data_IF_243569751451
#
_entry.id   IF_243569751451
#
_cell.length_a   1.000
_cell.length_b   1.000
_cell.length_c   1.000
_cell.angle_alpha   90.00
_cell.angle_beta   90.00
_cell.angle_gamma   90.00
#
_symmetry.space_group_name_H-M   'P 1'
#
loop_
_entity.id
_entity.type
_entity.pdbx_description
1 polymer ?
#
# COMPACT_ATOMS: atom_id res chain seq x y z
N UNK A 1 -11.38 -0.74 -11.24
CA UNK A 1 -10.61 -1.49 -12.52
C UNK A 1 -10.20 -0.10 -12.96
N UNK A 2 -8.84 -0.22 -12.60
CA UNK A 2 -7.81 0.93 -13.36
C UNK A 2 -7.35 0.22 -14.80
N UNK A 3 -7.37 0.74 -16.39
CA UNK A 3 -7.27 0.30 -17.04
C UNK A 3 -6.29 1.31 -18.05
N UNK A 4 -5.04 0.47 -18.76
CA UNK A 4 -4.13 1.24 -19.37
C UNK A 4 -4.12 1.03 -20.75
N UNK A 5 -4.22 1.72 -21.86
CA UNK A 5 -4.31 1.36 -22.82
C UNK A 5 -2.73 0.85 -23.37
N UNK A 6 -2.63 -0.50 -23.83
CA UNK A 6 -1.15 -0.93 -25.13
C UNK A 6 -0.29 0.05 -25.48
N UNK A 7 -1.22 1.42 -26.54
CA UNK A 7 -0.77 1.77 -27.51
C UNK A 7 0.62 2.64 -27.07
N UNK A 8 0.73 3.20 -25.74
CA UNK A 8 1.06 4.48 -24.96
C UNK A 8 2.93 3.78 -24.72
N UNK A 9 3.06 2.80 -24.40
CA UNK A 9 4.16 2.30 -23.87
C UNK A 9 5.10 1.11 -24.70
N UNK A 10 6.21 1.58 -24.89
CA UNK A 10 7.35 0.62 -25.65
C UNK A 10 8.68 1.44 -25.14
N UNK A 11 9.81 0.88 -25.15
CA UNK A 11 9.97 -0.56 -24.50
C UNK A 11 10.24 -0.41 -23.34
N UNK A 12 9.76 -0.24 -22.35
CA UNK A 12 9.83 -0.08 -21.32
C UNK A 12 8.26 -0.13 -20.25
N UNK A 13 7.81 -1.08 -20.75
CA UNK A 13 6.31 -1.94 -20.81
C UNK A 13 6.03 -1.65 -19.08
N UNK A 14 6.71 -2.43 -18.53
CA UNK A 14 6.08 -3.22 -17.22
C UNK A 14 6.29 -1.89 -16.30
N UNK A 15 7.78 -1.19 -16.21
CA UNK A 15 7.99 0.24 -15.55
C UNK A 15 7.04 0.72 -15.41
N UNK A 16 6.97 1.66 -16.86
CA UNK A 16 6.04 2.53 -17.25
C UNK A 16 4.32 2.21 -16.94
N UNK A 17 3.91 1.01 -16.81
CA UNK A 17 2.64 0.51 -16.61
C UNK A 17 2.21 0.83 -15.16
N UNK A 18 3.22 0.20 -14.30
CA UNK A 18 3.59 0.22 -13.21
C UNK A 18 3.26 1.50 -12.27
N UNK A 19 4.07 2.27 -12.88
CA UNK A 19 4.52 3.76 -12.82
C UNK A 19 2.98 4.35 -12.73
N UNK A 20 2.45 4.56 -13.74
CA UNK A 20 0.73 4.77 -14.81
C UNK A 20 -0.11 4.39 -13.50
N UNK A 21 -0.16 2.90 -13.14
CA UNK A 21 -1.25 2.58 -12.38
C UNK A 21 -0.98 3.18 -10.74
N UNK A 22 0.44 3.07 -10.46
CA UNK A 22 1.25 3.71 -9.17
C UNK A 22 0.00 5.39 -9.05
N UNK A 23 0.13 6.25 -9.90
CA UNK A 23 -0.16 7.35 -10.28
C UNK A 23 -1.46 7.84 -10.44
N UNK A 24 -2.18 6.62 -11.19
CA UNK A 24 -3.63 6.63 -11.03
C UNK A 24 -4.07 6.23 -9.48
N UNK A 25 -3.80 5.06 -9.02
CA UNK A 25 -3.87 4.70 -7.98
C UNK A 25 -3.96 6.26 -6.39
N UNK A 26 -3.30 7.09 -6.87
CA UNK A 26 -3.06 8.12 -6.27
C UNK A 26 -4.67 9.10 -6.29
N UNK A 27 -5.31 9.41 -7.42
CA UNK A 27 -6.66 9.88 -7.50
C UNK A 27 -7.47 9.31 -6.23
N UNK A 28 -7.01 7.95 -6.05
CA UNK A 28 -8.05 7.95 -4.58
C UNK A 28 -7.50 8.34 -3.27
N UNK A 29 -5.74 8.02 -3.21
CA UNK A 29 -5.23 8.04 -2.01
C UNK A 29 -4.34 9.37 -1.93
N UNK A 30 -4.53 9.95 -1.16
CA UNK A 30 -3.47 11.31 -1.29
C UNK A 30 -4.63 12.31 -1.44
N UNK A 31 -4.96 12.29 -3.15
CA UNK A 31 -5.92 13.19 -3.24
C UNK A 31 -7.66 13.54 -3.35
N UNK A 32 -7.88 12.59 -3.06
CA UNK A 32 -9.17 12.18 -2.53
C UNK A 32 -9.50 12.21 -1.12
N UNK A 33 -8.38 11.51 -0.48
CA UNK A 33 -8.42 11.39 0.69
C UNK A 33 -6.86 11.85 0.99
N UNK A 34 -6.67 12.56 1.73
CA UNK A 34 -5.76 13.13 2.18
C UNK A 34 -4.89 12.31 3.57
N UNK A 35 -3.32 12.37 3.68
CA UNK A 35 -2.69 12.11 4.99
C UNK A 35 -1.77 13.11 5.31
N UNK A 36 -0.75 13.13 6.63
CA UNK A 36 0.37 13.73 6.51
C UNK A 36 1.49 13.10 5.44
N UNK A 37 2.14 13.75 4.65
CA UNK A 37 2.80 12.91 4.08
C UNK A 37 4.17 13.09 4.97
N UNK A 38 4.09 13.50 5.52
CA UNK A 38 5.37 14.15 6.50
C UNK A 38 5.75 12.94 7.75
N UNK A 39 4.57 12.70 8.10
CA UNK A 39 4.49 12.25 9.79
C UNK A 39 4.23 10.15 8.79
N UNK A 40 3.41 10.59 8.49
CA UNK A 40 2.53 9.27 7.74
C UNK A 40 2.53 9.05 6.16
N UNK A 41 3.74 8.97 6.08
CA UNK A 41 3.73 8.76 4.19
C UNK A 41 3.63 7.56 3.79
N UNK A 42 3.21 6.29 4.54
CA UNK A 42 3.19 4.63 3.97
C UNK A 42 1.48 4.63 4.31
N UNK A 43 -0.04 5.92 4.24
CA UNK A 43 -1.10 5.86 4.41
C UNK A 43 -1.38 6.01 3.03
N UNK A 44 -0.76 6.78 1.59
CA UNK A 44 -0.92 6.97 0.76
C UNK A 44 -0.04 5.93 -0.10
N UNK A 45 1.58 6.14 0.07
CA UNK A 45 2.47 5.62 -0.80
C UNK A 45 2.21 4.02 -0.94
N UNK A 46 2.41 3.01 0.44
CA UNK A 46 1.99 1.46 0.55
C UNK A 46 0.73 1.35 0.18
N UNK A 47 -0.24 1.94 0.19
CA UNK A 47 -1.52 1.72 -0.12
C UNK A 47 -2.02 1.97 -1.71
N UNK A 48 -1.20 2.65 -2.17
CA UNK A 48 -1.27 2.97 -4.21
C UNK A 48 -0.26 1.74 -4.38
N UNK A 49 0.62 1.19 -3.49
CA UNK A 49 1.92 0.09 -4.11
C UNK A 49 0.58 -1.18 -3.51
N UNK A 50 0.16 -1.50 -2.73
CA UNK A 50 -0.80 -2.36 -2.39
C UNK A 50 -2.42 -2.18 -3.44
N UNK A 51 -2.71 -0.88 -4.04
CA UNK A 51 -3.58 -1.15 -5.28
C UNK A 51 -3.24 -1.44 -6.93
N UNK A 52 -1.55 -0.99 -6.84
CA UNK A 52 -0.68 -1.04 -8.24
C UNK A 52 -0.86 -2.85 -8.15
N UNK A 53 -0.41 -3.48 -7.20
CA UNK A 53 -0.34 -5.39 -7.18
C UNK A 53 -1.84 -5.91 -7.41
N UNK A 54 -2.62 -5.33 -6.76
CA UNK A 54 -4.38 -5.55 -7.43
C UNK A 54 -4.18 -5.16 -8.71
N UNK A 55 -3.99 -4.41 -9.48
CA UNK A 55 -3.85 -4.01 -10.57
C UNK A 55 -3.29 -5.29 -11.79
N UNK A 56 -1.53 -5.22 -11.42
CA UNK A 56 -1.23 -6.38 -11.84
C UNK A 56 -2.03 -8.08 -11.90
N UNK A 57 -2.78 -7.94 -10.62
CA UNK A 57 -3.38 -9.21 -10.49
C UNK A 57 -4.88 -9.12 -11.64
N UNK A 58 -5.48 -8.62 -11.57
CA UNK A 58 -6.42 -8.46 -12.22
C UNK A 58 -6.35 -8.05 -13.68
N UNK A 59 -5.40 -7.55 -14.28
CA UNK A 59 -4.83 -7.31 -15.36
C UNK A 59 -4.31 -8.87 -15.94
N UNK A 60 -3.14 -9.82 -14.98
CA UNK A 60 -2.30 -10.44 -15.48
C UNK A 60 -2.72 -11.68 -14.91
N UNK A 61 -3.59 -11.83 -14.33
CA UNK A 61 -3.72 -13.08 -12.99
C UNK A 61 -2.97 -13.49 -12.19
N UNK A 62 -2.36 -14.82 -11.89
CA UNK A 62 -1.32 -14.84 -10.85
C UNK A 62 -0.25 -14.55 -10.75
N UNK A 63 0.53 -14.67 -12.54
CA UNK A 63 1.89 -14.02 -12.99
C UNK A 63 1.52 -12.43 -12.77
N UNK A 64 0.98 -11.79 -12.56
CA UNK A 64 1.32 -10.33 -12.35
C UNK A 64 1.13 -10.33 -11.11
N UNK A 65 0.05 -10.96 -9.80
CA UNK A 65 0.80 -10.50 -8.73
C UNK A 65 1.59 -11.46 -8.35
N UNK A 66 2.49 -12.53 -8.44
CA UNK A 66 3.53 -13.21 -8.08
C UNK A 66 5.39 -11.75 -8.64
N UNK A 67 4.95 -11.70 -10.11
CA UNK A 67 5.50 -10.79 -10.26
C UNK A 67 5.71 -9.42 -9.90
N UNK A 68 4.95 -8.44 -9.54
CA UNK A 68 4.27 -7.62 -8.75
C UNK A 68 4.97 -7.85 -7.13
N UNK A 69 4.50 -8.17 -6.56
CA UNK A 69 5.09 -8.71 -5.50
C UNK A 69 6.33 -9.26 -5.21
N UNK A 70 6.79 -9.87 -6.25
CA UNK A 70 8.35 -9.91 -5.81
C UNK A 70 9.17 -8.91 -6.31
N UNK A 71 9.08 -7.84 -6.57
CA UNK A 71 9.46 -6.61 -6.41
C UNK A 71 9.16 -5.53 -5.48
N UNK A 72 7.80 -6.11 -4.78
CA UNK A 72 8.30 -5.41 -3.35
C UNK A 72 8.78 -5.90 -2.48
N UNK A 73 9.08 -7.32 -2.60
CA UNK A 73 10.14 -8.07 -1.66
C UNK A 73 11.54 -7.49 -2.48
N UNK A 74 11.91 -7.45 -3.86
CA UNK A 74 12.84 -6.90 -3.98
C UNK A 74 13.05 -5.59 -3.51
N UNK A 75 12.25 -4.75 -3.10
CA UNK A 75 11.98 -3.40 -2.94
C UNK A 75 12.82 -3.49 -1.32
N UNK A 76 12.02 -4.32 -0.35
CA UNK A 76 12.31 -4.44 1.00
C UNK A 76 13.62 -4.98 1.28
N UNK A 77 14.19 -6.15 0.64
CA UNK A 77 15.27 -6.58 0.70
C UNK A 77 16.66 -5.72 0.40
N UNK A 78 16.66 -4.78 -0.35
CA UNK A 78 17.61 -3.37 -0.48
C UNK A 78 18.15 -3.28 0.94
N UNK A 79 17.11 -3.62 2.22
CA UNK A 79 17.38 -2.90 3.41
C UNK A 79 18.25 -4.54 4.20
N UNK A 80 18.64 -5.59 3.68
CA UNK A 80 18.86 -7.09 3.84
C UNK A 80 17.26 -7.02 4.96
N UNK A 81 16.20 -7.24 4.24
CA UNK A 81 14.87 -7.01 4.93
C UNK A 81 14.78 -7.02 6.29
N UNK A 82 15.13 -5.21 6.77
CA UNK A 82 15.02 -4.86 8.16
C UNK A 82 13.62 -4.64 8.68
N UNK A 83 13.22 -5.20 9.79
CA UNK A 83 11.63 -4.67 10.04
C UNK A 83 11.53 -3.45 10.57
N UNK A 84 11.98 -2.38 9.93
CA UNK A 84 12.05 -1.02 10.36
C UNK A 84 10.17 -0.92 9.95
N UNK A 85 9.86 0.26 11.43
CA UNK A 85 8.32 0.20 11.15
C UNK A 85 8.16 1.22 9.83
N UNK A 86 6.98 0.67 9.49
CA UNK A 86 6.55 1.36 8.11
C UNK A 86 5.82 2.95 8.37
N UNK A 87 5.58 2.98 9.53
CA UNK A 87 5.32 4.32 10.53
C UNK A 87 5.74 5.52 10.80
N UNK A 88 6.82 5.31 10.22
CA UNK A 88 8.07 6.42 10.55
C UNK A 88 7.58 7.61 9.75
N UNK A 89 8.24 8.69 10.24
CA UNK A 89 7.95 10.20 9.56
C UNK A 89 9.30 10.34 9.09
N UNK A 90 8.99 10.63 7.33
CA UNK A 90 10.31 10.84 6.30
C UNK A 90 11.48 11.59 7.16
N UNK A 91 11.46 12.14 7.65
CA UNK A 91 12.86 12.26 8.33
C UNK A 91 13.60 11.11 9.25
N UNK A 92 13.02 10.58 9.88
CA UNK A 92 13.70 9.40 10.53
C UNK A 92 14.30 8.31 9.41
N UNK A 93 13.95 7.99 8.16
CA UNK A 93 14.40 7.20 7.34
C UNK A 93 15.90 7.53 6.92
N UNK A 94 16.57 6.96 6.74
CA UNK A 94 17.80 6.53 5.92
C UNK A 94 18.04 6.29 4.82
N UNK A 95 18.67 7.11 4.13
CA UNK A 95 19.10 6.88 3.00
C UNK A 95 17.96 5.83 1.50
N UNK A 96 18.55 4.85 1.41
CA UNK A 96 17.39 3.90 0.90
C UNK A 96 16.35 3.18 1.58
N UNK A 97 16.20 3.65 2.48
CA UNK A 97 15.56 3.04 3.86
C UNK A 97 13.43 3.23 3.63
N UNK A 98 13.85 4.83 3.15
CA UNK A 98 11.90 5.44 2.82
C UNK A 98 11.71 4.75 1.45
N UNK A 99 12.69 4.37 0.72
CA UNK A 99 11.60 3.40 -0.70
C UNK A 99 11.90 2.21 -0.64
N UNK A 100 12.66 1.71 0.48
CA UNK A 100 12.31 0.38 0.67
C UNK A 100 11.46 -0.20 1.43
N UNK A 101 11.11 0.74 2.47
CA UNK A 101 10.38 0.19 3.70
C UNK A 101 8.63 0.61 2.74
N UNK A 102 8.57 1.93 2.88
CA UNK A 102 7.50 2.61 2.33
C UNK A 102 7.03 1.81 1.44
N UNK A 103 7.45 1.84 0.20
CA UNK A 103 7.00 0.83 -1.18
C UNK A 103 7.20 -0.51 -1.47
N UNK A 104 8.34 -0.76 -0.47
CA UNK A 104 8.31 -2.45 -0.28
C UNK A 104 7.62 -3.23 0.63
N UNK A 105 7.75 -2.99 1.87
CA UNK A 105 7.64 -3.60 3.13
C UNK A 105 6.10 -2.94 3.24
N UNK A 106 5.73 -1.76 2.99
CA UNK A 106 4.19 -1.42 3.53
C UNK A 106 3.40 -1.88 2.69
N UNK A 107 3.47 -1.97 0.99
CA UNK A 107 2.82 -2.43 -0.10
C UNK A 107 2.32 -3.72 0.74
N UNK A 108 3.53 -4.64 1.05
CA UNK A 108 3.49 -5.90 2.01
C UNK A 108 2.40 -5.89 3.18
N UNK A 109 2.93 -4.89 4.05
CA UNK A 109 1.40 -5.03 4.88
C UNK A 109 0.58 -5.34 4.42
N UNK A 110 -0.17 -4.62 3.73
CA UNK A 110 -1.65 -4.16 3.32
C UNK A 110 -1.91 -5.68 2.74
N UNK A 111 -1.37 -6.61 1.99
CA UNK A 111 -1.52 -7.86 1.69
C UNK A 111 -1.51 -9.10 3.20
N UNK A 112 -0.33 -8.52 4.03
CA UNK A 112 -1.10 -8.67 5.25
C UNK A 112 -1.77 -9.14 6.27
N UNK A 113 -2.24 -7.57 6.00
CA UNK A 113 -3.93 -6.96 6.12
C UNK A 113 -4.96 -7.84 6.34
N UNK A 114 -4.64 -7.98 4.59
CA UNK A 114 -5.35 -8.88 4.31
C UNK A 114 -6.03 -9.91 4.59
N UNK A 115 -4.83 -10.58 4.80
CA UNK A 115 -4.93 -12.38 5.22
C UNK A 115 -5.48 -12.08 7.06
N UNK A 116 -4.98 -11.39 7.75
CA UNK A 116 -5.45 -11.05 9.11
C UNK A 116 -6.45 -11.17 9.22
N UNK A 117 -7.09 -10.10 8.64
CA UNK A 117 -8.55 -9.76 8.40
C UNK A 117 -9.73 -10.76 7.72
N UNK A 118 -9.19 -11.77 6.47
CA UNK A 118 -9.94 -12.31 5.60
C UNK A 118 -10.16 -11.45 4.51
N UNK A 119 -10.09 -11.57 3.14
CA UNK A 119 -10.66 -10.54 2.37
C UNK A 119 -11.67 -10.43 1.84
N UNK A 120 -12.90 -10.97 2.64
CA UNK A 120 -14.42 -10.47 2.27
C UNK A 120 -14.52 -9.08 3.47
N UNK A 121 -14.45 -9.31 4.39
CA UNK A 121 -14.20 -8.17 5.55
C UNK A 121 -12.72 -7.01 4.95
N UNK A 122 -11.52 -7.33 4.20
CA UNK A 122 -11.00 -6.13 4.08
C UNK A 122 -11.56 -5.47 3.08
N UNK A 123 -11.98 -6.39 1.92
CA UNK A 123 -13.00 -5.54 0.83
C UNK A 123 -13.97 -4.44 1.25
N UNK A 124 -14.81 -4.84 2.20
CA UNK A 124 -15.64 -4.14 3.51
C UNK A 124 -14.53 -2.51 3.55
N UNK A 125 -14.02 -3.02 4.46
CA UNK A 125 -12.96 -2.10 5.26
C UNK A 125 -12.28 -1.20 4.11
N UNK A 126 -11.94 -1.66 3.21
CA UNK A 126 -11.04 -0.74 1.84
C UNK A 126 -12.18 0.34 1.51
N UNK A 127 -13.36 -0.30 0.73
CA UNK A 127 -14.13 0.57 0.48
C UNK A 127 -15.07 1.84 1.71
N UNK A 128 -15.06 1.69 2.81
CA UNK A 128 -15.17 2.35 4.19
C UNK A 128 -14.22 3.00 4.26
N UNK A 129 -12.74 2.76 4.50
CA UNK A 129 -11.90 3.52 4.62
C UNK A 129 -11.89 4.91 3.70
N UNK A 130 -11.90 4.66 2.19
CA UNK A 130 -12.14 5.43 1.14
C UNK A 130 -13.07 6.43 1.43
N UNK A 131 -14.15 6.09 1.65
CA UNK A 131 -15.58 6.77 2.09
C UNK A 131 -15.72 7.88 3.31
N UNK A 132 -14.90 7.41 4.45
CA UNK A 132 -15.07 7.72 5.20
C UNK A 132 -13.97 8.50 5.79
N UNK A 133 -12.94 8.68 4.50
CA UNK A 133 -11.97 9.84 4.70
C UNK A 133 -11.80 10.60 3.51
N UNK A 134 -13.14 10.20 2.58
CA UNK A 134 -12.87 11.11 1.34
C UNK A 134 -13.38 12.85 1.97
N UNK A 135 -12.24 13.78 1.09
CA UNK A 135 -12.28 15.13 1.26
C UNK A 135 -11.88 15.60 3.12
N UNK A 136 -11.39 14.50 3.50
CA UNK A 136 -10.85 14.71 4.89
C UNK A 136 -9.07 13.97 5.18
N UNK A 137 -8.65 14.11 6.15
CA UNK A 137 -7.27 13.50 6.31
C UNK A 137 -7.37 12.33 7.47
N UNK A 138 -6.77 11.18 6.83
CA UNK A 138 -6.90 9.64 7.38
C UNK A 138 -5.91 9.90 7.91
N UNK A 139 -5.53 9.02 9.40
CA UNK A 139 -4.55 8.53 10.16
C UNK A 139 -4.35 7.65 10.87
N UNK A 140 -2.91 7.11 11.12
CA UNK A 140 -2.73 5.30 11.20
C UNK A 140 -4.16 4.96 12.31
N UNK A 141 -4.08 5.63 13.03
CA UNK A 141 -5.41 5.55 14.11
C UNK A 141 -6.52 5.05 13.45
N UNK A 142 -6.82 6.32 12.69
CA UNK A 142 -8.28 5.88 12.10
C UNK A 142 -8.26 4.68 11.06
N UNK A 143 -6.82 4.26 10.37
CA UNK A 143 -7.37 3.32 9.65
C UNK A 143 -7.14 1.68 10.20
N UNK A 144 -6.00 1.74 11.64
CA UNK A 144 -6.18 0.38 12.80
C UNK A 144 -7.69 0.22 13.19
N UNK A 145 -8.45 1.52 14.04
CA UNK A 145 -9.55 1.45 14.66
C UNK A 145 -10.68 1.06 13.04
N UNK A 146 -10.46 1.27 12.37
CA UNK A 146 -11.56 1.31 11.29
C UNK A 146 -11.18 -0.38 10.80
N UNK A 147 -10.50 -1.19 10.25
CA UNK A 147 -10.08 -2.37 9.95
C UNK A 147 -10.26 -3.19 11.05
N UNK A 148 -10.22 -3.05 12.43
CA UNK A 148 -10.58 -4.05 13.33
C UNK A 148 -11.82 -3.86 13.90
N UNK A 149 -12.70 -2.68 13.55
CA UNK A 149 -14.25 -2.48 13.21
C UNK A 149 -14.79 -3.13 12.44
N UNK A 150 -14.23 -3.68 11.17
CA UNK A 150 -14.76 -4.17 9.88
C UNK A 150 -14.66 -5.97 10.08
N UNK A 151 -13.02 -6.40 10.77
CA UNK A 151 -12.69 -7.51 11.15
C UNK A 151 -13.56 -8.50 12.11
N UNK A 152 -13.92 -7.49 13.04
CA UNK A 152 -13.83 -7.70 14.60
C UNK A 152 -13.08 -8.44 15.28
N UNK A 153 -11.63 -8.23 14.63
CA UNK A 153 -10.67 -8.72 15.29
C UNK A 153 -9.68 -7.70 16.02
N UNK A 154 -8.82 -7.88 17.20
CA UNK A 154 -7.41 -7.54 17.17
C UNK A 154 -6.36 -7.20 16.38
N UNK A 155 -6.22 -6.67 15.96
CA UNK A 155 -5.15 -5.96 14.85
C UNK A 155 -3.57 -5.59 15.41
N UNK A 156 -3.77 -5.49 16.90
CA UNK A 156 -2.53 -4.92 17.58
C UNK A 156 -1.62 -4.90 17.23
N UNK A 157 -0.92 -6.65 17.56
CA UNK A 157 0.00 -7.34 17.10
C UNK A 157 1.09 -7.18 16.16
N UNK A 158 -0.35 -7.30 14.51
CA UNK A 158 -0.38 -6.67 13.36
C UNK A 158 0.76 -5.30 13.34
N UNK A 159 0.01 -4.47 13.85
CA UNK A 159 0.04 -3.11 13.70
C UNK A 159 1.59 -2.54 14.01
N UNK A 160 1.98 -3.41 15.57
CA UNK A 160 3.04 -2.92 16.05
C UNK A 160 4.42 -3.52 15.71
N UNK A 161 4.06 -5.30 14.94
CA UNK A 161 5.40 -5.41 14.18
C UNK A 161 5.53 -4.69 12.78
N UNK A 162 4.48 -4.07 12.46
CA UNK A 162 4.95 -3.39 10.84
C UNK A 162 4.78 -1.63 11.12
N UNK A 163 3.98 -1.33 11.83
CA UNK A 163 3.90 -0.14 11.06
C UNK A 163 4.50 1.00 12.70
N UNK A 164 4.26 0.63 13.79
CA UNK A 164 4.57 1.53 14.79
C UNK A 164 5.94 1.20 15.43
N UNK A 165 6.85 2.32 16.18
CA UNK A 165 8.05 1.82 16.26
C UNK A 165 7.94 1.33 17.91
#
# INVERSE_FOLDING_TARGET
MIAIADRIVSPYHEYLEGTVAHEVGHQWFYNLMGNDQLDDPWLDESLTQFATLQYFSDQYGQSGYDGFRYSLEGRWSRTNNAKIPVGLPVRDYKDIEYGSIVYGRGGLFFEALRDEMGSDNFDVFIKAYVKNNSWGIATPQKMQELAEQNCACDLTALFNDWIYP
#
